data_IF_211020056585
#
_entry.id   IF_211020056585
#
_cell.length_a   1.000
_cell.length_b   1.000
_cell.length_c   1.000
_cell.angle_alpha   90.00
_cell.angle_beta   90.00
_cell.angle_gamma   90.00
#
_symmetry.space_group_name_H-M   'P 1'
#
loop_
_entity.id
_entity.type
_entity.pdbx_description
1 polymer ?
#
# COMPACT_ATOMS: atom_id res chain seq x y z
N UNK A 1 -19.47 -10.35 -14.16
CA UNK A 1 -18.25 -9.88 -13.39
C UNK A 1 -18.23 -10.48 -11.92
N UNK A 2 -17.39 -10.94 -11.06
CA UNK A 2 -17.16 -11.73 -10.27
C UNK A 2 -16.16 -11.15 -9.04
N UNK A 3 -16.90 -9.64 -8.63
CA UNK A 3 -15.54 -8.60 -7.73
C UNK A 3 -16.13 -8.37 -6.33
N UNK A 4 -15.32 -7.68 -5.41
CA UNK A 4 -15.68 -7.28 -4.66
C UNK A 4 -15.58 -5.94 -3.93
N UNK A 5 -16.47 -5.41 -3.32
CA UNK A 5 -16.47 -3.84 -2.72
C UNK A 5 -15.54 -3.83 -1.81
N UNK A 6 -14.63 -3.15 -2.24
CA UNK A 6 -13.59 -2.28 -0.73
C UNK A 6 -13.79 -0.94 -0.60
N UNK A 7 -13.43 -0.42 0.25
CA UNK A 7 -12.68 0.64 0.63
C UNK A 7 -11.49 0.87 0.98
N UNK A 8 -10.71 2.00 0.45
CA UNK A 8 -9.63 2.65 0.93
C UNK A 8 -9.49 3.49 1.38
N UNK A 9 -8.68 4.15 2.15
CA UNK A 9 -8.28 4.99 3.35
C UNK A 9 -6.76 5.54 2.77
N UNK A 10 -6.64 6.38 2.16
CA UNK A 10 -5.67 7.32 1.77
C UNK A 10 -5.40 8.01 2.38
N UNK A 11 -3.96 9.19 2.26
CA UNK A 11 -3.83 10.17 2.86
C UNK A 11 -3.88 10.11 4.42
N UNK A 12 -4.31 9.38 4.96
CA UNK A 12 -4.74 9.09 6.49
C UNK A 12 -3.26 8.60 7.64
N UNK A 13 -2.99 9.20 8.80
CA UNK A 13 -2.12 9.33 9.38
C UNK A 13 -2.38 8.07 10.52
N UNK A 14 -0.90 7.15 10.50
CA UNK A 14 -1.21 6.48 11.61
C UNK A 14 -0.95 6.98 12.98
N UNK A 15 -1.49 6.26 13.64
CA UNK A 15 -1.31 7.20 15.45
C UNK A 15 -0.98 6.55 15.91
N UNK A 16 -0.18 5.65 15.62
CA UNK A 16 0.51 4.76 16.50
C UNK A 16 -0.43 3.69 17.93
N UNK A 17 -1.30 3.76 17.84
CA UNK A 17 -2.55 3.23 18.24
C UNK A 17 -3.49 2.15 18.02
N UNK A 18 -3.08 1.32 16.94
CA UNK A 18 -3.19 0.41 15.84
C UNK A 18 -4.64 1.19 14.93
N UNK A 19 -4.13 2.41 14.87
CA UNK A 19 -5.54 3.24 14.08
C UNK A 19 -4.72 3.87 13.38
N UNK A 20 -5.79 4.45 12.30
CA UNK A 20 -5.57 5.52 11.07
C UNK A 20 -6.49 6.39 11.81
N UNK A 21 -5.82 7.30 11.60
CA UNK A 21 -6.83 8.99 11.73
C UNK A 21 -6.87 9.89 10.02
N UNK A 22 -7.62 9.75 10.09
CA UNK A 22 -8.48 11.13 9.42
C UNK A 22 -8.13 10.36 7.59
N UNK A 23 -7.59 11.33 6.56
CA UNK A 23 -7.79 10.50 5.33
C UNK A 23 -8.93 10.48 4.51
N UNK A 24 -8.98 9.50 3.48
CA UNK A 24 -10.11 9.89 2.45
C UNK A 24 -10.66 9.23 1.74
N UNK A 25 -11.47 8.54 1.51
CA UNK A 25 -12.20 7.44 1.51
C UNK A 25 -12.71 7.19 0.11
N UNK A 26 -11.84 5.86 -0.08
CA UNK A 26 -12.95 5.83 -2.14
C UNK A 26 -13.16 4.18 -2.19
N UNK A 27 -14.54 3.98 -2.47
CA UNK A 27 -14.68 2.44 -3.11
C UNK A 27 -13.97 2.08 -4.56
N UNK A 28 -13.36 0.83 -3.94
CA UNK A 28 -12.95 0.08 -5.60
C UNK A 28 -13.89 -0.70 -5.92
N UNK A 29 -13.71 -1.87 -7.07
CA UNK A 29 -14.08 -2.81 -7.67
C UNK A 29 -13.21 -4.04 -7.37
N UNK A 30 -12.85 -4.59 -6.91
CA UNK A 30 -11.56 -5.55 -7.04
C UNK A 30 -12.05 -6.91 -7.45
N UNK A 31 -11.22 -7.38 -8.79
CA UNK A 31 -11.68 -8.25 -9.06
C UNK A 31 -11.60 -9.59 -8.06
N UNK A 32 -12.35 -10.69 -8.17
CA UNK A 32 -11.73 -12.31 -7.09
C UNK A 32 -10.56 -12.76 -7.84
N UNK A 33 -10.05 -12.46 -8.84
CA UNK A 33 -8.85 -13.41 -9.35
C UNK A 33 -7.60 -12.57 -9.49
N UNK A 34 -7.67 -10.94 -8.83
CA UNK A 34 -6.92 -10.13 -8.61
C UNK A 34 -5.40 -11.10 -8.43
N UNK A 35 -4.37 -10.09 -8.41
CA UNK A 35 -3.25 -10.35 -8.39
C UNK A 35 -2.82 -9.42 -7.02
N UNK A 36 -1.26 -9.38 -6.92
CA UNK A 36 -1.23 -8.42 -6.20
C UNK A 36 -0.98 -7.03 -7.14
N UNK A 37 -0.27 -7.03 -8.20
CA UNK A 37 0.16 -6.29 -9.13
C UNK A 37 -1.27 -5.96 -9.45
N UNK A 38 -2.22 -6.64 -10.02
CA UNK A 38 -3.94 -5.60 -10.20
C UNK A 38 -4.12 -4.84 -9.36
N UNK A 39 -3.89 -5.92 -7.77
CA UNK A 39 -4.23 -4.60 -6.73
C UNK A 39 -3.57 -3.10 -6.50
N UNK A 40 -2.41 -3.16 -6.54
CA UNK A 40 -1.55 -1.55 -6.69
C UNK A 40 -1.80 -0.99 -7.90
N UNK A 41 -2.28 -1.24 -9.12
CA UNK A 41 -2.36 -0.54 -10.42
C UNK A 41 -3.60 -0.30 -9.72
N UNK A 42 -4.65 -0.19 -9.21
CA UNK A 42 -6.21 -0.39 -9.27
C UNK A 42 -5.80 1.01 -8.24
N UNK A 43 -5.23 0.79 -7.13
CA UNK A 43 -4.95 1.56 -6.04
C UNK A 43 -4.21 2.95 -6.56
N UNK A 44 -2.97 3.03 -7.41
CA UNK A 44 -2.48 3.95 -8.03
C UNK A 44 -3.22 4.81 -8.99
N UNK A 45 -4.14 3.97 -9.89
CA UNK A 45 -5.05 4.77 -10.86
C UNK A 45 -5.97 5.45 -9.84
N UNK A 46 -6.95 4.88 -8.63
CA UNK A 46 -7.39 5.28 -7.74
C UNK A 46 -7.43 6.09 -7.48
N UNK A 47 -5.68 6.85 -6.54
CA UNK A 47 -5.09 7.86 -5.94
C UNK A 47 -4.07 8.71 -6.40
N UNK A 48 -4.52 8.67 -7.85
CA UNK A 48 -3.80 9.55 -9.04
C UNK A 48 -2.29 9.34 -8.97
N UNK A 49 -1.72 8.43 -8.31
CA UNK A 49 -0.08 8.50 -8.32
C UNK A 49 0.52 7.45 -9.42
N UNK A 50 0.96 8.63 -10.75
CA UNK A 50 1.55 7.81 -11.49
C UNK A 50 3.19 7.82 -11.15
N UNK A 51 3.96 8.40 -10.50
CA UNK A 51 5.13 8.43 -10.31
C UNK A 51 5.68 7.11 -10.14
N UNK A 52 6.59 6.27 -10.28
CA UNK A 52 6.95 5.01 -10.23
C UNK A 52 8.07 4.20 -8.87
N UNK A 53 8.87 5.56 -8.65
CA UNK A 53 9.19 5.71 -7.84
C UNK A 53 9.06 5.90 -5.93
N UNK A 54 7.49 5.63 -6.14
CA UNK A 54 6.74 5.82 -4.63
C UNK A 54 6.39 4.47 -5.01
N UNK A 55 6.48 4.03 -3.38
CA UNK A 55 6.24 2.89 -2.66
C UNK A 55 5.07 2.87 -2.42
N UNK A 56 4.22 1.81 -2.18
CA UNK A 56 2.75 1.42 -1.73
C UNK A 56 2.93 0.79 -1.08
N UNK A 57 2.32 0.66 0.27
CA UNK A 57 2.09 0.08 1.00
C UNK A 57 0.87 -0.05 1.51
N UNK A 58 0.26 -1.39 1.48
CA UNK A 58 -1.10 -1.75 1.41
C UNK A 58 -0.99 -2.56 2.77
N UNK A 59 -2.20 -1.67 3.65
CA UNK A 59 -2.47 -2.70 5.13
C UNK A 59 -3.82 -2.46 5.45
N UNK A 60 -4.47 -3.54 6.28
CA UNK A 60 -5.98 -3.75 6.79
C UNK A 60 -5.95 -4.11 8.03
N UNK A 61 -7.13 -3.78 9.26
CA UNK A 61 -7.14 -4.43 10.34
C UNK A 61 -8.21 -5.74 10.34
N UNK A 62 -8.18 -6.53 10.97
CA UNK A 62 -9.30 -7.61 10.85
C UNK A 62 -9.99 -7.60 12.16
N UNK A 63 -9.06 -7.20 13.45
CA UNK A 63 -9.69 -6.76 14.39
C UNK A 63 -8.73 -5.62 15.18
N UNK A 64 -9.40 -4.95 15.61
CA UNK A 64 -8.64 -3.65 16.31
C UNK A 64 -7.92 -3.80 17.44
N UNK A 65 -7.88 -5.11 17.77
CA UNK A 65 -6.56 -5.21 18.80
C UNK A 65 -5.38 -6.38 18.55
N UNK A 66 -5.39 -6.15 16.90
CA UNK A 66 -4.54 -7.25 16.53
C UNK A 66 -3.58 -6.06 15.49
N UNK A 67 -2.77 -6.40 15.04
CA UNK A 67 -1.47 -5.61 14.33
C UNK A 67 -1.66 -5.31 12.97
N UNK A 68 -1.89 -4.75 12.12
CA UNK A 68 -2.64 -4.39 10.50
C UNK A 68 -1.99 -5.47 9.71
N UNK A 69 -2.71 -6.55 8.95
CA UNK A 69 -2.20 -7.07 7.92
C UNK A 69 -1.23 -6.24 6.65
N UNK A 70 -0.04 -6.65 6.74
CA UNK A 70 0.29 -6.70 5.44
C UNK A 70 -0.22 -7.23 3.67
N UNK A 71 -0.57 -6.70 2.81
CA UNK A 71 -0.92 -7.40 1.30
C UNK A 71 0.93 -6.76 1.07
N UNK A 72 1.39 -7.89 0.55
CA UNK A 72 2.74 -8.02 -0.06
C UNK A 72 2.53 -8.78 -1.18
N UNK A 73 1.80 -10.28 -1.49
CA UNK A 73 1.67 -10.93 -2.69
C UNK A 73 0.28 -11.05 -2.60
N UNK A 74 0.15 -12.22 -3.64
CA UNK A 74 -0.74 -12.70 -4.28
C UNK A 74 -1.78 -13.31 -3.39
N UNK A 75 -1.14 -14.61 -2.36
CA UNK A 75 -1.17 -14.85 -1.54
C UNK A 75 -2.44 -14.14 0.02
N UNK A 76 -1.53 -12.91 -0.05
CA UNK A 76 -2.03 -12.29 0.75
C UNK A 76 -3.56 -11.76 0.41
N UNK A 77 -3.74 -11.27 -0.98
CA UNK A 77 -4.56 -10.63 -2.00
C UNK A 77 -5.60 -11.78 -1.66
N UNK A 78 -4.98 -13.03 -1.76
CA UNK A 78 -6.24 -13.93 -2.02
C UNK A 78 -6.82 -14.18 -0.63
N UNK A 79 -5.86 -14.23 -0.12
CA UNK A 79 -6.61 -14.23 1.60
C UNK A 79 -7.37 -12.99 2.18
N UNK A 80 -7.43 -11.86 1.51
CA UNK A 80 -8.32 -10.41 1.73
C UNK A 80 -9.43 -10.95 1.61
N UNK A 81 -9.54 -11.02 0.05
CA UNK A 81 -10.44 -11.35 -1.22
C UNK A 81 -11.77 -12.32 0.12
N UNK A 82 -11.07 -13.89 0.15
CA UNK A 82 -11.93 -14.85 0.93
C UNK A 82 -12.49 -13.96 2.02
N UNK A 83 -11.68 -13.67 3.01
CA UNK A 83 -11.97 -12.46 4.17
C UNK A 83 -13.46 -11.62 3.85
N UNK A 84 -13.34 -10.71 2.38
CA UNK A 84 -14.66 -9.83 2.47
C UNK A 84 -15.82 -10.29 1.49
N UNK A 85 -14.76 -12.26 1.33
CA UNK A 85 -16.28 -12.51 0.91
C UNK A 85 -17.63 -13.61 2.24
N UNK A 86 -16.94 -13.79 2.94
CA UNK A 86 -17.39 -14.15 4.58
C UNK A 86 -18.12 -13.51 4.96
N UNK A 87 -17.94 -11.86 4.70
CA UNK A 87 -18.76 -10.46 5.87
C UNK A 87 -18.95 -9.50 4.48
N UNK A 88 -20.00 -10.09 3.72
CA UNK A 88 -20.41 -9.49 2.45
C UNK A 88 -21.40 -8.32 2.81
N UNK A 89 -22.27 -8.52 3.97
CA UNK A 89 -23.13 -7.55 4.50
C UNK A 89 -22.30 -6.17 5.08
N UNK A 90 -20.87 -6.37 5.25
CA UNK A 90 -20.43 -5.28 5.74
C UNK A 90 -19.45 -4.53 5.26
N UNK A 91 -19.66 -3.40 4.04
CA UNK A 91 -18.93 -3.08 3.05
C UNK A 91 -17.65 -2.23 4.02
N UNK A 92 -18.10 -1.71 5.06
CA UNK A 92 -16.75 -0.94 5.65
C UNK A 92 -15.54 -2.31 6.65
N UNK A 93 -15.68 -3.24 6.74
CA UNK A 93 -15.22 -4.11 7.17
C UNK A 93 -13.65 -4.17 6.57
N UNK A 94 -12.62 -4.29 7.14
CA UNK A 94 -11.46 -4.68 6.30
C UNK A 94 -11.39 -3.62 5.39
N UNK A 95 -11.06 -2.43 5.79
CA UNK A 95 -10.31 -0.94 5.03
C UNK A 95 -9.20 -1.27 4.79
N UNK A 96 -8.80 -1.23 3.19
CA UNK A 96 -7.59 -1.42 3.05
C UNK A 96 -6.85 0.44 3.65
N UNK A 97 -6.15 0.59 3.90
CA UNK A 97 -5.28 1.95 4.04
C UNK A 97 -3.97 1.48 3.33
N UNK A 98 -3.50 3.01 2.70
CA UNK A 98 -2.59 3.08 1.85
C UNK A 98 -1.61 4.25 2.45
N UNK A 99 -0.06 3.59 2.57
CA UNK A 99 0.89 4.75 2.70
C UNK A 99 1.34 4.73 1.77
N UNK A 100 2.02 5.75 1.44
CA UNK A 100 2.69 6.36 0.25
C UNK A 100 4.25 6.45 0.51
N UNK A 101 5.43 5.77 0.09
CA UNK A 101 6.28 6.24 0.62
C UNK A 101 7.30 6.54 -0.21
N UNK A 102 8.08 7.49 -0.28
CA UNK A 102 8.97 8.44 -1.13
C UNK A 102 10.43 7.35 -1.05
N UNK A 103 10.58 7.02 -1.99
CA UNK A 103 12.00 6.15 -1.81
C UNK A 103 13.13 7.48 -2.43
N UNK A 104 13.70 7.53 -0.45
CA UNK A 104 15.17 8.68 -1.03
C UNK A 104 16.25 8.27 -1.52
N UNK A 105 16.15 8.99 -2.55
CA UNK A 105 17.87 8.66 -3.38
C UNK A 105 18.80 8.91 -2.44
N UNK A 106 19.25 7.79 -1.84
CA UNK A 106 20.36 7.98 -1.25
C UNK A 106 21.50 7.98 -2.12
N UNK A 107 22.13 9.75 -2.10
CA UNK A 107 22.96 10.33 -3.07
C UNK A 107 24.04 9.25 -3.26
N UNK A 108 24.55 9.02 -4.45
CA UNK A 108 25.89 8.30 -4.52
C UNK A 108 26.93 8.89 -4.36
N UNK A 109 27.40 9.81 -3.49
CA UNK A 109 28.96 10.68 -3.14
C UNK A 109 29.86 9.35 -4.03
N UNK A 110 30.43 9.94 -5.61
CA UNK A 110 31.84 9.32 -5.62
C UNK A 110 32.77 9.53 -4.90
N UNK A 111 33.77 8.69 -4.78
CA UNK A 111 35.03 9.12 -4.13
C UNK A 111 35.87 9.63 -4.80
N UNK A 112 36.14 10.92 -3.79
CA UNK A 112 36.84 11.94 -4.28
C UNK A 112 38.34 11.90 -5.27
N UNK A 113 38.50 12.01 -5.83
CA UNK A 113 39.71 11.48 -7.07
C UNK A 113 40.86 12.55 -6.68
N UNK A 114 41.61 11.28 -5.45
CA UNK A 114 43.04 11.51 -4.82
C UNK A 114 43.86 12.13 -5.99
N UNK A 115 44.08 13.61 -6.20
CA UNK A 115 44.75 14.18 -7.00
C UNK A 115 46.40 13.26 -6.80
N UNK A 116 46.70 12.80 -7.97
CA UNK A 116 48.55 12.27 -8.11
C UNK A 116 49.18 13.34 -8.74
N UNK A 117 49.70 14.17 -7.45
CA UNK A 117 50.69 15.33 -7.51
C UNK A 117 52.44 14.26 -7.75
N UNK A 118 52.61 14.24 -8.93
CA UNK A 118 53.84 13.62 -9.73
C UNK A 118 54.02 15.54 -9.44
N UNK A 119 55.62 15.08 -8.68
CA UNK A 119 56.55 16.08 -8.57
C UNK A 119 58.01 15.36 -8.26
N UNK A 120 58.82 15.30 -9.49
CA UNK A 120 60.53 15.50 -9.68
C UNK A 120 61.02 14.21 -8.90
#
# INVERSE_FOLDING_TARGET
MDEVCVFINFNSQWDGTLRYVGGELKGILVPKTATYVDLIQLVRSVIGISRLDMTIVTRYVVEPELPPVRIQCDADVKFYIQLKKKDVHVLSKFLITIDVLEESGAEAMPPDVGESNHID
#
